data_IF_236039089131
#
_entry.id   IF_236039089131
#
_cell.length_a   1.000
_cell.length_b   1.000
_cell.length_c   1.000
_cell.angle_alpha   90.00
_cell.angle_beta   90.00
_cell.angle_gamma   90.00
#
_symmetry.space_group_name_H-M   'P 1'
#
loop_
_entity.id
_entity.type
_entity.pdbx_description
1 polymer ?
#
# COMPACT_ATOMS: atom_id res chain seq x y z
N UNK A 1 -19.45 5.54 8.05
CA UNK A 1 -19.16 3.89 7.31
C UNK A 1 -17.87 3.87 6.78
N UNK A 2 -16.99 3.91 7.45
CA UNK A 2 -15.65 3.89 6.23
C UNK A 2 -15.99 2.48 5.24
N UNK A 3 -15.75 2.67 4.13
CA UNK A 3 -15.34 1.69 2.82
C UNK A 3 -14.68 0.99 3.05
N UNK A 4 -14.18 -0.43 3.25
CA UNK A 4 -13.60 -0.76 2.68
C UNK A 4 -13.03 -1.68 1.65
N UNK A 5 -12.26 -1.73 1.02
CA UNK A 5 -11.40 -2.38 -0.13
C UNK A 5 -10.28 -2.97 0.33
N UNK A 6 -10.64 -4.33 0.72
CA UNK A 6 -9.97 -5.73 0.22
C UNK A 6 -8.85 -6.33 -0.61
N UNK A 7 -7.88 -5.76 -1.37
CA UNK A 7 -7.08 -6.62 -2.19
C UNK A 7 -5.94 -6.96 -1.33
N UNK A 8 -6.37 -8.75 -1.75
CA UNK A 8 -5.20 -9.04 -1.34
C UNK A 8 -4.34 -9.30 -2.28
N UNK A 9 -3.30 -8.58 -2.54
CA UNK A 9 -1.70 -9.06 -3.44
C UNK A 9 -0.58 -9.24 -2.44
N UNK A 10 -0.51 -10.31 -3.23
CA UNK A 10 1.13 -10.71 -2.60
C UNK A 10 2.03 -10.52 -3.63
N UNK A 11 2.84 -8.78 -3.21
CA UNK A 11 3.67 -8.39 -4.23
C UNK A 11 5.08 -9.40 -3.86
N UNK A 12 5.57 -9.80 -4.54
CA UNK A 12 6.65 -10.75 -4.96
C UNK A 12 7.67 -11.41 -5.86
N UNK A 13 8.59 -11.10 -5.94
CA UNK A 13 9.49 -11.78 -6.17
C UNK A 13 10.63 -11.33 -7.19
N UNK A 14 9.39 -11.18 -8.64
CA UNK A 14 10.42 -11.57 -10.25
C UNK A 14 9.91 -10.45 -11.16
N UNK A 15 9.31 -9.61 -10.56
CA UNK A 15 8.90 -8.33 -11.40
C UNK A 15 8.61 -7.31 -11.15
N UNK A 16 8.61 -6.18 -11.48
CA UNK A 16 8.56 -4.86 -10.95
C UNK A 16 6.48 -4.91 -10.91
N UNK A 17 5.99 -4.96 -10.07
CA UNK A 17 4.35 -4.91 -9.55
C UNK A 17 4.51 -3.66 -9.30
N UNK A 18 3.35 -3.33 -10.09
CA UNK A 18 2.70 -1.95 -10.21
C UNK A 18 1.57 -2.30 -9.48
N UNK A 19 0.66 -1.95 -8.65
CA UNK A 19 -0.55 -1.62 -8.21
C UNK A 19 -1.30 0.01 -8.25
N UNK A 20 -2.06 0.31 -9.26
CA UNK A 20 -2.87 1.51 -9.68
C UNK A 20 -4.39 0.93 -8.98
N UNK A 21 -4.19 2.17 -7.92
CA UNK A 21 -5.73 2.21 -7.21
C UNK A 21 -6.60 3.67 -7.39
N UNK A 22 -7.37 3.56 -7.95
CA UNK A 22 -8.50 4.40 -8.72
C UNK A 22 -9.20 4.70 -7.70
N UNK A 23 -9.38 6.25 -7.18
CA UNK A 23 -9.84 7.08 -5.96
C UNK A 23 -11.13 7.60 -5.96
N UNK A 24 -12.12 7.44 -5.95
CA UNK A 24 -13.20 8.71 -6.74
C UNK A 24 -14.09 9.20 -5.55
N UNK A 25 -13.70 10.20 -5.48
CA UNK A 25 -14.69 11.32 -4.44
C UNK A 25 -15.27 12.40 -4.96
N UNK A 26 -16.50 12.06 -4.99
CA UNK A 26 -17.77 12.66 -5.32
C UNK A 26 -18.37 13.96 -5.06
N UNK A 27 -18.08 14.38 -3.21
CA UNK A 27 -19.41 15.47 -2.89
C UNK A 27 -17.78 15.76 -1.47
N UNK A 28 -17.22 15.33 -1.18
CA UNK A 28 -16.66 15.06 0.25
C UNK A 28 -14.73 15.24 -0.45
N UNK A 29 -14.35 16.01 0.64
CA UNK A 29 -12.70 16.13 1.02
C UNK A 29 -12.68 14.46 1.45
N UNK A 30 -11.30 14.08 1.07
CA UNK A 30 -11.41 12.14 1.68
C UNK A 30 -9.96 12.25 1.59
N UNK A 31 -9.23 11.75 3.19
CA UNK A 31 -7.81 11.69 3.32
C UNK A 31 -7.66 9.47 3.21
N UNK A 32 -6.80 8.79 2.45
CA UNK A 32 -6.68 7.52 2.20
C UNK A 32 -5.73 7.34 2.97
N UNK A 33 -6.12 6.00 3.71
CA UNK A 33 -4.86 5.31 4.56
C UNK A 33 -4.48 3.79 4.11
N UNK A 34 -3.39 3.09 3.82
CA UNK A 34 -3.16 2.18 3.59
C UNK A 34 -2.51 1.22 4.42
N UNK A 35 -3.07 0.02 4.66
CA UNK A 35 -2.46 -0.83 5.27
C UNK A 35 -2.36 -2.15 4.85
N UNK A 36 -1.09 -3.08 5.95
CA UNK A 36 -0.19 -4.33 5.34
C UNK A 36 0.01 -4.54 6.05
N UNK A 37 0.79 -5.90 5.53
CA UNK A 37 1.57 -7.30 6.53
C UNK A 37 2.88 -7.29 5.87
N UNK A 38 3.68 -6.94 6.63
CA UNK A 38 4.99 -7.05 6.92
C UNK A 38 5.93 -8.77 7.06
N UNK A 39 5.67 -9.46 6.06
CA UNK A 39 6.31 -11.11 6.07
C UNK A 39 7.81 -10.67 7.05
N UNK A 40 8.00 -11.68 7.98
CA UNK A 40 9.15 -11.70 8.73
C UNK A 40 10.20 -12.61 7.42
N UNK A 41 11.19 -11.39 7.11
CA UNK A 41 12.01 -11.72 6.06
C UNK A 41 13.24 -11.26 6.55
N UNK A 42 14.83 -11.41 5.35
CA UNK A 42 16.21 -10.89 5.98
C UNK A 42 16.11 -9.52 5.44
N UNK A 43 15.33 -9.10 4.37
CA UNK A 43 15.72 -7.52 3.71
C UNK A 43 14.35 -6.72 4.16
N UNK A 44 14.82 -5.55 4.44
CA UNK A 44 14.11 -4.46 4.60
C UNK A 44 12.83 -3.95 3.31
N UNK A 45 11.71 -4.46 3.43
CA UNK A 45 10.97 -4.61 2.10
C UNK A 45 10.62 -2.64 1.97
N UNK A 46 11.11 -2.01 0.88
CA UNK A 46 10.26 -0.80 0.24
C UNK A 46 9.21 -0.49 -0.14
N UNK A 47 8.18 0.13 -0.22
CA UNK A 47 7.30 0.54 -0.99
C UNK A 47 7.68 2.11 -0.99
N UNK A 48 6.77 2.56 -2.66
CA UNK A 48 6.83 3.61 -3.14
C UNK A 48 5.45 4.19 -3.32
N UNK A 49 5.04 5.60 -3.11
CA UNK A 49 3.40 5.71 -2.75
C UNK A 49 3.06 7.11 -4.00
N UNK A 50 2.36 7.69 -5.29
CA UNK A 50 2.37 8.44 -5.86
C UNK A 50 0.94 8.52 -5.88
N UNK A 51 0.48 9.82 -5.80
CA UNK A 51 -0.46 10.58 -5.51
C UNK A 51 -0.92 11.43 -6.89
N UNK A 52 -1.72 11.53 -7.60
CA UNK A 52 -1.98 12.29 -8.96
C UNK A 52 -0.74 12.80 -9.22
N UNK A 53 0.18 12.24 -9.61
CA UNK A 53 1.69 12.76 -10.34
C UNK A 53 2.47 13.33 -9.30
N UNK A 54 1.77 13.59 -7.90
CA UNK A 54 3.01 14.40 -6.76
C UNK A 54 4.14 13.45 -6.77
N UNK A 55 5.02 14.85 -5.80
CA UNK A 55 6.05 13.87 -5.44
C UNK A 55 5.94 12.49 -4.46
N UNK A 56 6.50 11.73 -5.24
CA UNK A 56 6.43 10.00 -4.28
C UNK A 56 6.88 10.10 -2.74
N UNK A 57 6.24 9.10 -1.91
CA UNK A 57 6.89 8.95 -1.10
C UNK A 57 7.50 7.92 -1.16
N UNK A 58 8.62 7.63 -0.28
CA UNK A 58 9.16 6.11 -0.26
C UNK A 58 8.83 5.63 1.47
N UNK A 59 8.71 4.73 1.26
CA UNK A 59 8.55 4.15 2.94
C UNK A 59 9.69 2.60 3.02
N UNK A 60 10.64 2.50 3.58
CA UNK A 60 11.44 1.70 4.13
C UNK A 60 11.01 0.92 5.39
N UNK A 61 11.29 -0.26 5.29
CA UNK A 61 10.24 -0.86 6.38
C UNK A 61 11.55 -2.09 7.65
N UNK A 62 11.76 -1.81 8.77
CA UNK A 62 12.68 -2.43 9.31
C UNK A 62 12.62 -3.81 8.91
N UNK A 63 13.88 -4.39 8.92
CA UNK A 63 14.02 -6.15 9.07
C UNK A 63 13.18 -6.71 10.22
N UNK A 64 12.49 -7.42 10.34
CA UNK A 64 11.99 -8.12 11.90
C UNK A 64 11.73 -9.15 11.36
N UNK A 65 12.11 -10.06 12.76
CA UNK A 65 12.37 -11.76 12.61
C UNK A 65 10.57 -12.09 13.08
N UNK A 66 9.53 -11.51 12.82
CA UNK A 66 8.42 -11.16 13.28
C UNK A 66 7.41 -11.04 12.16
N UNK A 67 5.92 -11.50 11.59
CA UNK A 67 4.92 -11.13 10.81
C UNK A 67 3.98 -9.77 11.63
N UNK A 68 4.43 -8.77 10.86
CA UNK A 68 3.90 -7.71 11.58
C UNK A 68 2.60 -7.23 10.39
N UNK A 69 1.37 -7.05 11.02
CA UNK A 69 0.11 -7.21 10.64
C UNK A 69 -0.46 -5.76 10.74
N UNK A 70 -1.42 -5.10 9.73
CA UNK A 70 -2.15 -4.32 9.85
C UNK A 70 -1.06 -2.85 10.41
N UNK A 71 0.14 -2.66 9.30
CA UNK A 71 1.29 -1.59 9.87
C UNK A 71 1.05 -0.83 8.68
N UNK A 72 0.53 0.69 9.35
CA UNK A 72 0.55 1.80 8.64
C UNK A 72 1.35 1.68 7.91
N UNK A 73 0.93 1.69 6.15
CA UNK A 73 1.93 1.59 5.22
C UNK A 73 2.12 3.60 4.60
N UNK A 74 1.26 3.88 4.53
CA UNK A 74 0.70 5.62 3.82
C UNK A 74 -0.82 6.41 4.50
N UNK A 75 -0.06 7.39 4.47
CA UNK A 75 -1.34 8.73 4.92
C UNK A 75 -1.30 9.57 4.22
N UNK A 76 -2.23 9.45 3.03
CA UNK A 76 -2.54 10.73 2.34
C UNK A 76 -2.60 12.45 3.10
N UNK A 77 -2.68 13.21 2.48
CA UNK A 77 -2.86 14.56 2.84
C UNK A 77 -4.60 14.44 2.35
N UNK A 78 -5.18 15.39 3.02
CA UNK A 78 -6.92 15.29 2.56
C UNK A 78 -7.22 16.37 1.20
N UNK A 79 -7.09 15.01 0.37
CA UNK A 79 -8.08 15.67 -0.77
C UNK A 79 -8.89 16.21 -1.37
N UNK A 80 -8.96 16.84 -2.34
CA UNK A 80 -10.22 17.70 -2.77
C UNK A 80 -11.30 16.66 -3.26
N UNK A 81 -12.52 17.19 -3.65
CA UNK A 81 -13.54 16.63 -4.42
C UNK A 81 -13.03 16.22 -5.56
N UNK A 82 -12.87 15.13 -6.43
CA UNK A 82 -12.22 14.96 -7.37
C UNK A 82 -12.28 13.16 -7.50
N UNK A 83 -11.74 12.81 -8.82
CA UNK A 83 -10.88 11.32 -9.11
C UNK A 83 -9.36 11.52 -9.31
N UNK A 84 -9.14 10.86 -7.96
CA UNK A 84 -7.92 11.09 -7.81
C UNK A 84 -7.25 9.43 -7.80
N UNK A 85 -5.69 9.43 -8.27
CA UNK A 85 -5.15 8.09 -8.49
C UNK A 85 -3.85 8.01 -7.66
N UNK A 86 -3.82 6.49 -6.61
CA UNK A 86 -2.92 6.19 -6.35
C UNK A 86 -2.42 5.09 -6.71
N UNK A 87 -1.02 5.52 -6.86
CA UNK A 87 -0.10 4.32 -7.64
C UNK A 87 1.30 4.17 -6.53
N UNK A 88 0.99 2.51 -6.32
CA UNK A 88 1.77 1.80 -4.93
C UNK A 88 2.81 1.41 -5.78
N UNK A 89 4.06 1.72 -5.46
CA UNK A 89 5.06 0.72 -6.13
C UNK A 89 5.92 -0.19 -5.49
N UNK A 90 6.59 -0.95 -5.53
CA UNK A 90 7.27 -2.12 -4.86
C UNK A 90 8.90 -2.60 -6.04
N UNK A 91 9.79 -1.85 -5.30
CA UNK A 91 10.73 -1.83 -6.43
C UNK A 91 11.53 -3.14 -6.31
N UNK A 92 12.26 -3.67 -7.68
CA UNK A 92 12.77 -4.94 -7.76
C UNK A 92 13.95 -5.14 -7.15
N UNK A 93 14.14 -4.55 -5.85
CA UNK A 93 15.32 -4.79 -5.12
C UNK A 93 14.93 -5.58 -3.38
N UNK A 94 12.87 -5.59 -3.43
CA UNK A 94 12.70 -6.60 -2.20
C UNK A 94 12.50 -8.00 -2.63
N UNK A 95 13.26 -8.67 -3.17
CA UNK A 95 13.82 -10.02 -3.63
C UNK A 95 13.33 -11.05 -2.02
N UNK A 96 13.73 -10.14 -1.19
CA UNK A 96 13.24 -11.58 0.05
C UNK A 96 13.27 -10.73 0.85
N UNK A 97 11.90 -9.32 0.54
CA UNK A 97 11.33 -8.60 1.56
C UNK A 97 9.35 -8.85 1.51
N UNK A 98 8.83 -9.07 2.21
CA UNK A 98 7.50 -9.68 1.76
C UNK A 98 6.96 -8.55 2.26
N UNK A 99 6.06 -7.76 1.39
CA UNK A 99 5.19 -6.61 1.73
C UNK A 99 3.43 -7.49 1.00
N UNK A 100 2.37 -7.80 1.81
CA UNK A 100 1.14 -7.32 1.32
C UNK A 100 0.03 -6.44 1.90
N UNK A 101 -0.70 -6.17 0.82
CA UNK A 101 -1.35 -5.36 0.78
C UNK A 101 -2.97 -5.67 1.73
N UNK A 102 -2.91 -5.08 2.92
CA UNK A 102 -4.28 -5.74 3.39
C UNK A 102 -5.69 -4.90 3.47
N UNK A 103 -5.92 -3.48 3.69
CA UNK A 103 -6.76 -2.54 3.11
C UNK A 103 -6.39 -1.19 2.88
N UNK A 104 -7.39 -0.66 2.48
CA UNK A 104 -7.05 0.75 2.30
C UNK A 104 -8.65 1.58 3.10
N UNK A 105 -8.24 2.39 3.68
CA UNK A 105 -9.39 3.24 4.73
C UNK A 105 -9.49 4.59 3.96
N UNK A 106 -10.52 4.82 3.74
CA UNK A 106 -11.23 5.90 3.04
C UNK A 106 -11.87 7.09 4.25
N UNK A 107 -11.28 7.92 4.71
CA UNK A 107 -11.34 8.98 6.04
C UNK A 107 -12.30 9.99 5.05
N UNK A 108 -13.90 10.01 4.91
CA UNK A 108 -14.08 11.43 4.39
C UNK A 108 -14.42 12.55 5.93
N UNK A 109 -14.11 13.70 5.23
CA UNK A 109 -14.01 14.91 6.40
C UNK A 109 -15.46 15.39 6.26
N UNK A 110 -16.17 15.30 6.89
CA UNK A 110 -17.69 16.38 6.93
C UNK A 110 -16.83 17.93 6.33
N UNK A 111 -17.27 18.30 4.44
CA UNK A 111 -17.19 19.39 4.60
C UNK A 111 -18.36 20.06 5.18
N UNK A 112 -17.68 20.94 6.53
CA UNK A 112 -18.58 21.65 7.19
C UNK A 112 -19.08 23.35 5.87
N UNK A 113 -20.10 22.62 5.33
CA UNK A 113 -21.19 23.34 4.43
C UNK A 113 -22.40 24.10 5.92
N UNK A 114 -21.79 24.52 6.62
CA UNK A 114 -22.04 25.43 7.69
C UNK A 114 -22.36 26.79 7.07
N UNK A 115 -22.52 27.08 6.00
CA UNK A 115 -23.83 27.91 5.90
C UNK A 115 -24.56 28.48 7.07
N UNK A 116 -24.38 28.27 8.11
CA UNK A 116 -25.19 29.39 9.03
C UNK A 116 -24.52 30.74 8.63
N UNK A 117 -25.50 31.66 8.05
CA UNK A 117 -25.46 33.08 8.14
C UNK A 117 -25.28 33.51 9.03
N UNK A 118 -24.23 33.58 10.21
CA UNK A 118 -24.43 34.32 11.16
C UNK A 118 -24.90 36.30 11.05
N UNK A 119 -26.21 35.97 11.48
CA UNK A 119 -26.38 38.03 11.41
C UNK A 119 -25.76 37.84 12.28
N UNK A 120 -25.04 38.56 12.59
CA UNK A 120 -23.67 39.54 13.63
C UNK A 120 -24.64 40.67 14.10
N UNK A 121 -25.58 40.53 15.41
CA UNK A 121 -26.07 41.58 16.31
C UNK A 121 -24.60 41.67 17.15
N UNK A 122 -24.10 43.02 17.27
CA UNK A 122 -22.83 43.23 17.75
C UNK A 122 -23.89 43.53 19.49
N UNK A 123 -23.49 42.66 20.25
CA UNK A 123 -23.05 42.49 21.99
C UNK A 123 -21.72 42.76 22.43
N UNK A 124 -21.28 43.63 22.62
CA UNK A 124 -19.78 44.11 23.61
C UNK A 124 -20.23 43.34 25.14
N UNK A 125 -19.62 42.68 25.62
CA UNK A 125 -19.43 42.19 26.68
C UNK A 125 -18.22 41.74 27.57
N UNK A 126 -17.94 42.15 28.64
CA UNK A 126 -16.14 41.77 29.21
C UNK A 126 -15.85 40.61 29.20
N UNK A 127 -14.31 40.93 29.35
CA UNK A 127 -13.21 39.77 29.73
C UNK A 127 -13.47 39.29 31.21
N UNK A 128 -13.68 37.72 31.85
CA UNK A 128 -13.13 37.45 31.86
C UNK A 128 -12.11 36.25 32.05
N UNK A 129 -10.75 36.29 33.08
CA UNK A 129 -9.85 35.24 32.82
C UNK A 129 -10.30 34.51 33.78
N UNK A 130 -10.46 32.71 33.34
CA UNK A 130 -10.48 31.93 34.26
C UNK A 130 -9.99 30.87 33.58
N UNK A 131 -8.70 30.02 34.15
CA UNK A 131 -7.76 29.24 34.42
C UNK A 131 -9.12 27.59 34.53
N UNK A 132 -8.52 26.79 34.01
CA UNK A 132 -9.41 25.28 34.14
C UNK A 132 -8.01 24.47 34.49
N UNK A 133 -8.04 24.35 35.68
CA UNK A 133 -7.25 22.95 36.16
C UNK A 133 -8.00 21.63 35.14
N UNK A 134 -7.02 20.66 34.48
CA UNK A 134 -7.28 19.74 34.23
C UNK A 134 -7.53 18.43 34.90
N UNK A 135 -8.25 17.41 35.68
CA UNK A 135 -8.10 16.58 36.08
C UNK A 135 -8.21 15.58 35.17
N UNK A 136 -7.35 14.95 35.30
CA UNK A 136 -7.38 13.61 34.20
C UNK A 136 -8.36 12.33 34.83
N UNK A 137 -9.46 11.58 34.20
CA UNK A 137 -9.99 10.33 34.70
C UNK A 137 -9.78 9.66 33.64
N UNK A 138 -9.11 8.36 34.39
CA UNK A 138 -8.99 7.22 33.41
C UNK A 138 -10.01 6.15 34.01
N UNK A 139 -11.02 6.48 32.87
CA UNK A 139 -11.91 5.26 32.75
C UNK A 139 -11.61 4.17 32.48
N UNK A 140 -10.74 3.08 33.44
CA UNK A 140 -11.01 1.36 32.82
C UNK A 140 -12.30 1.23 32.67
N UNK A 141 -12.41 0.84 31.54
CA UNK A 141 -14.29 -0.25 31.17
C UNK A 141 -13.23 -1.36 31.70
N UNK A 142 -13.35 -2.05 32.89
CA UNK A 142 -13.17 -3.66 32.81
C UNK A 142 -14.21 -4.53 32.78
N UNK A 143 -14.02 -5.18 31.49
CA UNK A 143 -14.65 -5.69 31.14
C UNK A 143 -14.29 -7.23 31.49
N UNK A 144 -15.06 -7.41 32.93
CA UNK A 144 -15.30 -8.76 33.68
C UNK A 144 -16.33 -9.80 32.58
N UNK A 145 -14.90 -10.40 32.43
CA UNK A 145 -16.00 -11.92 31.40
C UNK A 145 -15.67 -13.06 32.56
N UNK A 146 -16.80 -13.24 33.30
CA UNK A 146 -17.04 -14.14 34.26
C UNK A 146 -17.33 -15.60 33.42
N UNK A 147 -16.07 -16.68 33.90
CA UNK A 147 -16.25 -17.56 33.44
C UNK A 147 -16.93 -18.36 35.13
N UNK A 148 -17.84 -18.55 34.91
CA UNK A 148 -18.84 -19.42 35.96
C UNK A 148 -19.75 -20.17 35.43
N UNK A 149 -19.08 -21.48 34.59
CA UNK A 149 -19.96 -22.36 34.27
C UNK A 149 -18.94 -23.40 33.36
N UNK A 150 -18.41 -24.74 34.26
CA UNK A 150 -18.79 -25.63 34.86
C UNK A 150 -18.89 -27.04 34.28
N UNK A 151 -18.73 -27.95 35.24
CA UNK A 151 -18.08 -29.76 34.00
C UNK A 151 -18.48 -29.86 33.34
N UNK A 152 -19.82 -29.49 33.22
CA UNK A 152 -20.73 -29.98 31.59
C UNK A 152 -20.21 -29.82 30.49
N UNK A 153 -19.15 -28.46 30.76
CA UNK A 153 -19.01 -28.00 28.99
C UNK A 153 -17.45 -28.56 28.41
N UNK A 154 -16.71 -29.51 29.30
CA UNK A 154 -16.13 -30.29 28.24
C UNK A 154 -16.53 -31.26 27.21
N UNK A 155 -17.68 -31.86 27.30
CA UNK A 155 -18.52 -32.51 26.30
C UNK A 155 -19.28 -31.56 24.71
N UNK A 156 -19.62 -30.50 25.33
CA UNK A 156 -19.67 -29.97 24.53
C UNK A 156 -19.51 -28.81 23.39
N UNK A 157 -17.71 -28.48 24.61
CA UNK A 157 -16.53 -27.79 23.95
C UNK A 157 -16.20 -28.60 22.72
N UNK A 158 -15.77 -29.94 23.34
CA UNK A 158 -14.89 -30.73 22.19
C UNK A 158 -16.26 -31.30 21.06
N UNK A 159 -17.39 -31.43 21.57
CA UNK A 159 -18.14 -31.66 20.34
C UNK A 159 -18.04 -30.63 19.22
N UNK A 160 -18.40 -28.85 19.37
CA UNK A 160 -18.34 -27.63 18.98
C UNK A 160 -16.88 -27.87 17.85
N UNK A 161 -15.79 -28.07 18.98
CA UNK A 161 -14.29 -27.86 18.04
C UNK A 161 -14.57 -28.83 16.61
N UNK A 162 -14.94 -30.34 17.51
CA UNK A 162 -15.08 -31.41 16.01
C UNK A 162 -15.63 -30.87 14.94
N UNK A 163 -16.83 -29.77 15.18
CA UNK A 163 -17.76 -29.84 13.94
C UNK A 163 -17.01 -28.73 13.32
N UNK A 164 -16.63 -27.54 14.09
CA UNK A 164 -15.81 -26.65 13.25
C UNK A 164 -14.59 -27.03 12.21
N UNK A 165 -13.77 -28.05 12.85
CA UNK A 165 -12.64 -28.48 12.20
C UNK A 165 -13.17 -29.47 11.40
N UNK A 166 -14.44 -29.75 10.92
CA UNK A 166 -15.33 -31.06 9.87
C UNK A 166 -15.29 -29.52 8.46
N UNK A 167 -16.23 -28.46 9.11
CA UNK A 167 -16.54 -27.81 8.62
C UNK A 167 -15.29 -27.00 7.52
N UNK A 168 -14.16 -26.94 8.36
CA UNK A 168 -12.69 -26.43 7.98
C UNK A 168 -12.46 -27.19 6.63
N UNK A 169 -12.02 -28.65 7.34
CA UNK A 169 -12.23 -29.91 6.25
C UNK A 169 -12.43 -29.86 4.93
N UNK A 170 -14.23 -29.58 4.87
CA UNK A 170 -15.25 -29.78 4.15
C UNK A 170 -15.05 -28.81 3.01
N UNK A 171 -14.66 -27.48 3.35
CA UNK A 171 -14.33 -26.34 2.81
C UNK A 171 -12.82 -26.67 1.99
N UNK A 172 -11.75 -26.68 2.44
CA UNK A 172 -10.56 -27.00 1.72
C UNK A 172 -10.43 -27.73 0.86
N UNK A 173 -11.89 -28.89 0.35
CA UNK A 173 -11.49 -29.84 -0.72
C UNK A 173 -12.07 -29.06 -2.16
N UNK A 174 -12.91 -28.53 -2.28
CA UNK A 174 -13.25 -27.43 -2.76
C UNK A 174 -12.61 -26.62 -3.49
N UNK A 175 -11.19 -26.48 -3.51
CA UNK A 175 -10.67 -25.28 -4.59
C UNK A 175 -9.42 -26.45 -5.10
N UNK A 176 -9.00 -27.48 -4.87
CA UNK A 176 -7.96 -28.40 -5.71
C UNK A 176 -8.12 -28.72 -7.11
N UNK A 177 -10.06 -28.62 -7.66
CA UNK A 177 -9.95 -28.84 -9.03
C UNK A 177 -9.63 -27.54 -10.00
N UNK A 178 -9.45 -26.63 -9.50
CA UNK A 178 -9.06 -25.13 -10.77
C UNK A 178 -7.46 -24.74 -11.12
N UNK A 179 -6.78 -25.71 -10.82
CA UNK A 179 -5.18 -25.13 -10.83
C UNK A 179 -4.62 -26.10 -11.98
N UNK A 180 -5.26 -27.55 -12.17
CA UNK A 180 -4.58 -28.40 -13.63
C UNK A 180 -5.15 -27.73 -14.79
N UNK A 181 -5.84 -27.07 -15.11
CA UNK A 181 -6.89 -26.32 -16.48
C UNK A 181 -5.92 -25.34 -17.06
N UNK A 182 -5.51 -24.86 -15.71
CA UNK A 182 -3.94 -23.44 -16.75
C UNK A 182 -2.86 -24.15 -17.37
N UNK A 183 -2.31 -25.19 -16.67
CA UNK A 183 -1.39 -25.41 -17.03
C UNK A 183 -0.88 -25.96 -18.65
N UNK A 184 -2.45 -26.89 -18.70
CA UNK A 184 -2.66 -27.46 -20.00
C UNK A 184 -2.67 -26.46 -21.22
N UNK A 185 -3.21 -25.34 -21.16
CA UNK A 185 -3.49 -24.99 -22.25
C UNK A 185 -2.35 -23.48 -22.00
N UNK A 186 -1.00 -23.74 -21.44
CA UNK A 186 0.04 -23.08 -21.42
C UNK A 186 0.77 -24.20 -22.25
N UNK A 187 0.71 -25.63 -22.45
CA UNK A 187 1.57 -26.41 -23.15
C UNK A 187 1.04 -26.34 -25.06
N UNK A 188 0.03 -26.11 -24.80
CA UNK A 188 -1.02 -26.24 -25.87
C UNK A 188 -0.68 -24.70 -27.21
N UNK A 189 0.09 -23.88 -26.13
CA UNK A 189 0.23 -22.73 -26.77
C UNK A 189 2.12 -22.52 -27.01
N UNK A 190 2.74 -23.69 -26.14
CA UNK A 190 4.21 -23.34 -26.92
C UNK A 190 4.17 -24.19 -27.68
N UNK A 191 3.56 -25.30 -28.62
CA UNK A 191 3.89 -25.99 -29.75
C UNK A 191 3.48 -25.79 -30.94
N UNK A 192 2.79 -24.26 -31.19
CA UNK A 192 2.38 -23.47 -32.30
C UNK A 192 3.13 -22.82 -32.77
N UNK A 193 4.58 -22.67 -32.10
CA UNK A 193 5.76 -21.52 -32.55
C UNK A 193 6.60 -22.24 -33.09
N UNK A 194 6.22 -23.60 -34.25
CA UNK A 194 7.59 -23.94 -34.74
C UNK A 194 7.45 -23.28 -36.12
N UNK A 195 8.13 -22.01 -36.35
CA UNK A 195 8.56 -21.15 -37.24
C UNK A 195 9.87 -20.44 -37.73
N UNK A 196 10.54 -20.86 -38.51
CA UNK A 196 11.61 -20.75 -39.11
C UNK A 196 13.01 -20.29 -38.15
N UNK A 197 13.26 -21.69 -37.91
CA UNK A 197 15.14 -21.16 -38.47
C UNK A 197 15.42 -20.32 -39.48
N UNK A 198 15.78 -19.67 -39.34
CA UNK A 198 16.39 -18.69 -40.92
C UNK A 198 18.32 -18.73 -40.22
N UNK A 199 18.79 -19.66 -40.87
CA UNK A 199 20.15 -19.83 -41.14
C UNK A 199 20.87 -18.83 -40.70
N UNK A 200 21.74 -18.20 -39.60
CA UNK A 200 22.69 -16.98 -39.50
C UNK A 200 24.28 -17.67 -39.74
N UNK A 201 24.18 -17.44 -41.10
CA UNK A 201 25.51 -18.01 -41.58
C UNK A 201 25.97 -16.54 -42.70
N UNK A 202 25.73 -15.26 -42.13
CA UNK A 202 26.05 -14.15 -42.90
C UNK A 202 27.15 -13.40 -41.79
N UNK A 203 28.29 -13.39 -41.91
CA UNK A 203 29.25 -12.48 -40.98
C UNK A 203 28.85 -11.00 -41.01
N UNK A 204 29.18 -10.32 -39.94
CA UNK A 204 28.29 -8.94 -39.92
C UNK A 204 29.40 -8.41 -40.84
N UNK A 205 29.18 -7.17 -41.87
CA UNK A 205 29.90 -6.56 -42.47
C UNK A 205 29.70 -5.19 -41.51
N UNK A 206 30.87 -4.89 -40.94
CA UNK A 206 31.34 -3.85 -40.05
C UNK A 206 31.88 -2.51 -41.02
N UNK A 207 30.49 -1.53 -41.24
CA UNK A 207 30.47 -0.33 -41.82
C UNK A 207 31.66 0.97 -40.90
N UNK A 208 32.40 0.94 -41.46
CA UNK A 208 33.51 1.77 -40.64
C UNK A 208 33.03 3.68 -40.69
N UNK A 209 31.87 3.65 -39.95
CA UNK A 209 31.64 5.21 -39.91
C UNK A 209 32.29 6.08 -39.15
N UNK A 210 33.01 6.71 -39.69
CA UNK A 210 33.94 7.93 -38.46
C UNK A 210 32.56 8.52 -37.83
N UNK A 211 33.25 8.52 -36.47
CA UNK A 211 33.01 10.17 -35.14
C UNK A 211 33.41 9.79 -33.97
N UNK A 212 35.21 10.14 -34.60
CA UNK A 212 35.74 10.17 -33.57
C UNK A 212 36.16 12.00 -33.88
N UNK A 213 35.46 12.73 -34.06
CA UNK A 213 35.73 14.20 -34.20
C UNK A 213 35.04 15.12 -33.25
N UNK A 214 34.76 15.16 -31.96
CA UNK A 214 34.57 16.31 -31.20
C UNK A 214 34.62 16.17 -29.86
N UNK A 215 35.41 16.48 -29.37
CA UNK A 215 36.27 16.01 -28.06
C UNK A 215 37.44 16.98 -27.76
N UNK A 216 37.18 17.83 -28.09
CA UNK A 216 38.50 19.23 -27.78
C UNK A 216 38.34 20.67 -27.63
N UNK A 217 36.98 21.10 -27.74
CA UNK A 217 36.80 23.24 -27.67
C UNK A 217 35.56 23.04 -26.27
N UNK A 218 35.71 22.95 -25.08
CA UNK A 218 35.40 23.60 -24.13
C UNK A 218 36.05 23.85 -22.79
N UNK A 219 37.00 24.05 -22.94
CA UNK A 219 37.45 24.42 -21.42
C UNK A 219 38.67 25.60 -21.48
N UNK A 220 37.90 27.23 -22.01
CA UNK A 220 38.09 28.05 -21.61
C UNK A 220 37.20 29.17 -21.16
N UNK A 221 36.70 29.66 -19.88
CA UNK A 221 36.28 30.54 -19.36
C UNK A 221 35.73 30.70 -17.88
N UNK A 222 36.91 30.68 -16.86
CA UNK A 222 36.42 31.21 -15.73
C UNK A 222 37.04 32.39 -15.03
N UNK A 223 36.12 33.60 -15.19
CA UNK A 223 37.11 34.77 -14.76
C UNK A 223 37.40 34.41 -13.51
N UNK A 224 38.29 35.45 -13.05
CA UNK A 224 38.53 35.31 -11.39
C UNK A 224 37.63 36.38 -10.74
N UNK A 225 37.23 35.33 -8.60
CA UNK A 225 36.77 36.02 -8.17
C UNK A 225 37.59 37.51 -7.52
N UNK A 226 36.49 38.84 -7.57
CA UNK A 226 36.53 40.01 -7.08
C UNK A 226 37.11 39.84 -5.68
N UNK A 227 38.26 40.52 -5.26
CA UNK A 227 38.43 40.77 -3.91
C UNK A 227 37.76 41.96 -3.17
N UNK A 228 36.38 41.83 -2.60
CA UNK A 228 36.10 43.09 -1.94
C UNK A 228 36.45 43.37 -0.43
N UNK A 229 37.00 44.38 0.07
CA UNK A 229 37.56 45.29 1.13
C UNK A 229 36.37 45.23 2.22
#
# INVERSE_FOLDING_TARGET
MPIHVSCTQVLGGHSEEYLDLNVKARRMRIGVEVFGTIGNKETSPTSIYNLDNSTSSQLTFPTNDETNYRVPFYKSPLLSPGDHTLTIIVPPGNKNGQLVLDYIIYNPTPTSTSYATITTSVYRSASAISTPASTHSTSVNAMTVGVAGGLGGLAAGIALTLIVLRIIRMRSRGHAVTIQRKEQRLRDTLQVSSVRTMDFNTPPQISPNNSSQMIQEEMAERPPPYANH
#
